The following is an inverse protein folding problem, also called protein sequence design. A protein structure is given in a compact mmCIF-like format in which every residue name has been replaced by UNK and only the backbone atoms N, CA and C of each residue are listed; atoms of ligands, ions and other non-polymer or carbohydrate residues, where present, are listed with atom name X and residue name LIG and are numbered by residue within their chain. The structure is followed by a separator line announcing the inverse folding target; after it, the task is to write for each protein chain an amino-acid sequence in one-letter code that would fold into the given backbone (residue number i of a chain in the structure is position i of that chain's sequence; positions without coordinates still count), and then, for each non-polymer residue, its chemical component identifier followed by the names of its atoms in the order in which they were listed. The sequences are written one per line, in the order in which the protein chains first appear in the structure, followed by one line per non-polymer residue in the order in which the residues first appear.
data_IF_803297256557
#
_entry.id   IF_803297256557
#
_cell.length_a   1.000
_cell.length_b   1.000
_cell.length_c   1.000
_cell.angle_alpha   90.00
_cell.angle_beta   90.00
_cell.angle_gamma   90.00
#
_symmetry.space_group_name_H-M   'P 1'
#
loop_
_entity.id
_entity.type
_entity.pdbx_description
1 polymer ?
#
# COMPACT_ATOMS: atom_id res chain seq x y z
N UNK A 1 54.36 -16.06 -40.81
CA UNK A 1 54.39 -14.88 -39.70
C UNK A 1 53.00 -14.42 -39.69
N UNK A 2 52.11 -13.79 -40.97
CA UNK A 2 51.14 -13.00 -40.94
C UNK A 2 49.75 -13.24 -40.25
N UNK A 3 49.71 -14.62 -40.63
CA UNK A 3 48.35 -15.23 -39.62
C UNK A 3 48.69 -14.87 -38.38
N UNK A 4 49.72 -15.52 -37.61
CA UNK A 4 50.01 -15.40 -36.24
C UNK A 4 49.08 -13.81 -35.42
N UNK A 5 50.02 -12.80 -36.27
CA UNK A 5 49.62 -11.73 -36.00
C UNK A 5 48.15 -10.89 -35.95
N UNK A 6 47.51 -11.64 -37.41
CA UNK A 6 46.39 -11.60 -37.33
C UNK A 6 45.06 -11.97 -36.49
N UNK A 7 45.36 -12.74 -35.70
CA UNK A 7 44.64 -13.83 -35.04
C UNK A 7 44.95 -13.10 -33.84
N UNK A 8 46.41 -12.55 -33.36
CA UNK A 8 46.30 -11.94 -31.90
C UNK A 8 45.68 -10.34 -31.96
N UNK A 9 45.90 -10.03 -32.94
CA UNK A 9 45.13 -8.63 -32.82
C UNK A 9 43.24 -8.87 -32.78
N UNK A 10 42.83 -9.72 -33.78
CA UNK A 10 41.65 -10.06 -34.01
C UNK A 10 41.00 -10.80 -32.47
N UNK A 11 41.51 -11.13 -31.38
CA UNK A 11 41.27 -11.56 -30.52
C UNK A 11 41.64 -10.43 -29.09
N UNK A 12 42.42 -9.63 -29.48
CA UNK A 12 42.63 -8.53 -28.66
C UNK A 12 41.28 -7.29 -28.60
N UNK A 13 41.10 -7.32 -30.05
CA UNK A 13 39.98 -6.72 -30.47
C UNK A 13 38.57 -7.08 -29.79
N UNK A 14 38.27 -8.31 -29.77
CA UNK A 14 37.62 -9.46 -29.24
C UNK A 14 36.95 -9.11 -27.74
N UNK A 15 38.44 -9.27 -26.92
CA UNK A 15 38.28 -8.90 -26.08
C UNK A 15 37.64 -7.42 -25.09
N UNK A 16 38.51 -6.57 -26.25
CA UNK A 16 38.19 -4.76 -25.74
C UNK A 16 36.81 -4.86 -25.99
N UNK A 17 36.26 -5.35 -27.26
CA UNK A 17 35.34 -5.37 -27.45
C UNK A 17 34.22 -5.84 -26.20
N UNK A 18 34.09 -7.11 -25.55
CA UNK A 18 34.16 -7.24 -24.33
C UNK A 18 34.03 -6.88 -23.46
N UNK A 19 34.90 -6.05 -22.81
CA UNK A 19 35.89 -4.92 -22.03
C UNK A 19 34.15 -3.67 -21.71
N UNK A 20 34.18 -3.70 -23.34
CA UNK A 20 33.64 -2.15 -23.50
C UNK A 20 32.25 -2.64 -23.53
N UNK A 21 31.84 -3.46 -24.05
CA UNK A 21 30.14 -4.01 -23.98
C UNK A 21 29.87 -4.23 -22.08
N UNK A 22 30.98 -4.80 -21.53
CA UNK A 22 30.46 -4.89 -20.21
C UNK A 22 30.84 -3.78 -19.19
N UNK A 23 31.47 -2.74 -19.55
CA UNK A 23 31.55 -1.58 -19.05
C UNK A 23 30.06 -0.72 -19.61
N UNK A 24 29.66 -0.76 -20.63
CA UNK A 24 28.55 0.36 -21.45
C UNK A 24 27.46 -0.87 -20.53
N UNK A 25 27.63 -2.27 -20.31
CA UNK A 25 26.36 -2.88 -19.57
C UNK A 25 26.43 -2.54 -18.22
N UNK A 26 27.52 -2.15 -17.60
CA UNK A 26 27.86 -1.51 -15.78
C UNK A 26 27.41 -0.38 -15.64
N UNK A 27 27.53 0.40 -16.70
CA UNK A 27 27.30 2.01 -16.80
C UNK A 27 25.82 1.99 -17.32
N UNK A 28 25.13 1.46 -17.75
CA UNK A 28 23.04 1.21 -18.20
C UNK A 28 23.09 1.10 -16.50
N UNK A 29 23.54 -0.12 -16.31
CA UNK A 29 22.76 -0.67 -14.98
C UNK A 29 23.23 0.14 -13.90
N UNK A 30 24.33 0.66 -13.68
CA UNK A 30 24.62 2.04 -12.89
C UNK A 30 23.91 3.19 -13.31
N UNK A 31 23.47 3.53 -14.42
CA UNK A 31 22.52 4.56 -14.85
C UNK A 31 21.44 4.16 -14.54
N UNK A 32 20.91 3.22 -14.58
CA UNK A 32 19.57 2.82 -14.22
C UNK A 32 19.49 2.69 -12.82
N UNK A 33 20.51 2.12 -12.12
CA UNK A 33 20.39 2.31 -10.35
C UNK A 33 20.68 3.90 -9.77
N UNK A 34 21.71 4.64 -10.79
CA UNK A 34 21.11 6.38 -9.95
C UNK A 34 20.21 7.07 -9.79
N UNK A 35 19.12 6.35 -11.02
CA UNK A 35 17.75 6.95 -11.05
C UNK A 35 16.82 6.72 -9.88
N UNK A 36 17.25 5.31 -9.34
CA UNK A 36 16.33 5.17 -7.97
C UNK A 36 16.75 4.96 -6.64
N UNK A 37 17.10 6.28 -6.25
CA UNK A 37 17.38 6.80 -4.95
C UNK A 37 16.11 6.21 -4.29
N UNK A 38 15.80 5.28 -4.45
CA UNK A 38 14.71 4.66 -3.12
C UNK A 38 15.49 4.74 -1.93
N UNK A 39 14.80 5.83 -0.79
CA UNK A 39 14.76 6.14 0.12
C UNK A 39 14.04 5.06 1.30
N UNK A 40 14.84 4.84 1.69
CA UNK A 40 14.21 3.40 3.09
C UNK A 40 13.12 2.26 2.60
N UNK A 41 12.97 1.34 1.60
CA UNK A 41 12.36 0.22 1.08
C UNK A 41 12.64 -0.55 1.25
N UNK A 42 11.62 -1.48 2.06
CA UNK A 42 12.42 -3.08 2.02
C UNK A 42 11.62 -3.67 0.43
N UNK A 43 11.71 -4.65 0.52
CA UNK A 43 11.47 -5.84 -0.38
C UNK A 43 10.68 -7.26 -0.33
N UNK A 44 9.15 -7.58 -0.37
CA UNK A 44 8.90 -8.65 -0.16
C UNK A 44 8.47 -9.33 -1.78
N UNK A 45 8.15 -10.82 -1.20
CA UNK A 45 7.81 -11.88 -2.28
C UNK A 45 6.51 -12.45 -1.41
N UNK A 46 5.76 -12.82 -2.01
CA UNK A 46 4.58 -13.94 -1.67
C UNK A 46 3.96 -14.90 -2.47
N UNK A 47 3.59 -15.69 -2.18
CA UNK A 47 2.95 -17.08 -3.24
C UNK A 47 1.81 -17.82 -2.53
N UNK A 48 0.72 -17.97 -3.35
CA UNK A 48 -0.25 -19.37 -2.63
C UNK A 48 -0.39 -19.78 -4.25
N UNK A 49 -0.47 -21.60 -3.68
CA UNK A 49 -0.94 -22.29 -4.89
C UNK A 49 -1.94 -23.07 -4.20
N UNK A 50 -2.36 -24.40 -5.41
CA UNK A 50 -3.18 -25.14 -5.09
C UNK A 50 -2.27 -26.75 -4.36
N UNK A 51 -1.55 -27.00 -5.95
CA UNK A 51 -0.44 -28.17 -5.88
C UNK A 51 0.82 -27.51 -6.07
N UNK A 52 2.10 -27.95 -5.50
CA UNK A 52 3.17 -28.10 -6.60
C UNK A 52 3.53 -28.45 -7.56
N UNK A 53 4.09 -27.68 -8.96
CA UNK A 53 4.61 -28.71 -9.94
C UNK A 53 6.17 -28.16 -10.60
N UNK A 54 6.37 -28.67 -11.02
CA UNK A 54 8.16 -28.12 -11.42
C UNK A 54 8.10 -26.90 -12.42
N UNK A 55 6.69 -26.55 -12.70
CA UNK A 55 7.21 -25.39 -13.60
C UNK A 55 6.74 -24.27 -12.48
N UNK A 56 6.19 -24.49 -11.50
CA UNK A 56 5.57 -23.53 -10.47
C UNK A 56 6.83 -23.55 -9.25
N UNK A 57 7.64 -24.92 -9.30
CA UNK A 57 8.85 -24.39 -8.57
C UNK A 57 10.15 -23.68 -9.37
N UNK A 58 10.08 -23.83 -10.39
CA UNK A 58 10.97 -23.00 -11.61
C UNK A 58 10.85 -21.70 -10.63
N UNK A 59 9.44 -21.47 -11.43
CA UNK A 59 8.88 -19.81 -11.44
C UNK A 59 9.25 -19.16 -9.75
N UNK A 60 8.81 -19.95 -8.54
CA UNK A 60 9.51 -19.57 -7.48
C UNK A 60 10.86 -19.32 -6.86
N UNK A 61 11.47 -20.41 -7.75
CA UNK A 61 13.02 -20.52 -7.43
C UNK A 61 13.45 -18.74 -8.41
N UNK A 62 13.39 -18.89 -9.65
CA UNK A 62 13.67 -17.35 -10.32
C UNK A 62 13.43 -16.21 -9.11
N UNK A 63 12.13 -16.42 -8.91
CA UNK A 63 11.74 -15.19 -8.67
C UNK A 63 12.53 -14.69 -6.92
N UNK A 64 12.78 -16.04 -6.33
CA UNK A 64 13.33 -15.72 -4.69
C UNK A 64 15.01 -15.35 -4.86
N UNK A 65 15.76 -15.73 -6.52
CA UNK A 65 16.69 -15.27 -6.92
C UNK A 65 16.70 -14.02 -7.48
N UNK A 66 15.83 -13.65 -8.06
CA UNK A 66 15.51 -12.40 -8.00
C UNK A 66 15.58 -11.29 -6.87
N UNK A 67 14.54 -11.73 -5.86
CA UNK A 67 14.58 -11.15 -4.84
C UNK A 67 16.11 -11.14 -3.95
N UNK A 68 16.57 -12.37 -3.74
CA UNK A 68 17.75 -12.29 -3.44
C UNK A 68 18.57 -11.13 -3.85
N UNK A 69 18.92 -11.18 -4.74
CA UNK A 69 19.63 -10.06 -5.45
C UNK A 69 19.36 -8.34 -5.01
N UNK A 70 18.06 -8.10 -4.99
CA UNK A 70 17.66 -7.15 -4.59
C UNK A 70 18.15 -6.78 -3.17
N UNK A 71 18.92 -7.18 -2.51
CA UNK A 71 19.68 -7.59 -1.19
C UNK A 71 20.73 -6.97 -1.02
N UNK A 72 21.35 -6.59 -2.02
CA UNK A 72 22.63 -5.68 -2.11
C UNK A 72 22.23 -4.18 -2.05
N UNK A 73 20.63 -3.84 -2.04
CA UNK A 73 20.05 -2.80 -1.82
C UNK A 73 19.24 -2.37 -0.99
N UNK A 74 19.34 -3.92 -0.23
CA UNK A 74 18.10 -3.70 1.21
C UNK A 74 19.41 -4.50 2.36
N UNK A 75 20.11 -4.72 2.59
CA UNK A 75 21.49 -5.12 3.24
C UNK A 75 21.07 -5.57 4.53
N UNK A 76 19.81 -4.99 5.10
CA UNK A 76 19.64 -5.69 7.03
C UNK A 76 18.70 -6.73 7.07
N UNK A 77 19.35 -7.76 6.44
CA UNK A 77 18.60 -9.12 6.53
C UNK A 77 18.09 -9.64 5.91
N UNK A 78 17.06 -10.56 5.49
CA UNK A 78 16.00 -11.49 5.13
C UNK A 78 15.41 -12.21 5.75
N UNK A 79 14.28 -12.61 5.49
CA UNK A 79 13.78 -13.58 5.96
C UNK A 79 12.90 -14.22 4.88
N UNK A 80 11.94 -15.80 5.16
CA UNK A 80 11.03 -16.69 4.69
C UNK A 80 10.19 -17.02 5.40
N UNK A 81 8.86 -17.08 5.48
CA UNK A 81 7.98 -17.73 6.10
C UNK A 81 6.76 -18.15 5.12
N UNK A 82 6.80 -19.55 5.29
CA UNK A 82 5.90 -20.90 4.70
C UNK A 82 5.15 -21.62 5.67
N UNK A 83 3.57 -22.13 4.62
CA UNK A 83 3.01 -23.09 5.88
C UNK A 83 3.61 -24.97 5.41
N UNK A 84 3.78 -25.57 5.85
CA UNK A 84 4.17 -26.84 5.85
C UNK A 84 2.75 -27.79 6.46
N UNK A 85 2.72 -28.93 5.47
CA UNK A 85 1.64 -29.57 5.85
C UNK A 85 1.85 -31.00 7.12
N UNK A 86 0.92 -30.93 7.81
CA UNK A 86 1.17 -31.82 9.02
C UNK A 86 0.98 -33.24 8.78
N UNK A 87 1.26 -33.99 9.44
CA UNK A 87 0.69 -35.65 9.69
C UNK A 87 -0.76 -35.58 10.12
N UNK A 88 -1.41 -34.98 11.03
CA UNK A 88 -2.54 -35.26 11.67
C UNK A 88 -3.71 -34.37 10.55
N UNK A 89 -3.13 -33.54 9.74
CA UNK A 89 -3.92 -32.70 8.60
C UNK A 89 -3.65 -31.22 8.75
N UNK A 90 -3.77 -30.36 8.35
CA UNK A 90 -3.79 -28.87 8.59
C UNK A 90 -2.33 -28.20 8.07
N UNK A 91 -2.14 -27.10 8.76
CA UNK A 91 -0.63 -26.36 8.24
C UNK A 91 -0.32 -25.93 9.18
N UNK A 92 1.57 -26.28 9.48
CA UNK A 92 1.66 -25.06 10.24
C UNK A 92 2.75 -24.21 9.84
N UNK A 93 2.83 -23.01 10.65
CA UNK A 93 3.56 -21.79 10.07
C UNK A 93 5.50 -22.00 10.35
N UNK A 94 6.32 -21.57 9.33
CA UNK A 94 7.33 -22.11 9.71
C UNK A 94 8.39 -20.22 9.30
N UNK A 95 9.37 -20.23 10.14
CA UNK A 95 10.02 -18.91 9.59
C UNK A 95 11.56 -19.04 9.51
N UNK A 96 12.54 -18.63 8.77
CA UNK A 96 13.43 -18.54 8.79
C UNK A 96 14.48 -17.30 8.24
N UNK A 97 15.02 -16.82 9.20
CA UNK A 97 15.57 -15.42 9.03
C UNK A 97 17.29 -15.66 9.07
N UNK A 98 18.36 -14.36 8.28
CA UNK A 98 19.42 -14.19 8.11
C UNK A 98 19.60 -12.63 8.52
N UNK A 99 20.70 -12.82 9.26
CA UNK A 99 21.27 -10.94 9.50
C UNK A 99 21.75 -10.79 8.59
N UNK A 100 23.01 -11.29 7.87
CA UNK A 100 23.79 -11.05 6.16
C UNK A 100 22.57 -11.13 5.22
N UNK A 101 22.88 -9.55 4.18
CA UNK A 101 22.24 -9.43 3.55
C UNK A 101 22.14 -10.53 2.65
N UNK A 102 20.74 -10.81 2.16
CA UNK A 102 20.43 -12.39 1.48
C UNK A 102 21.56 -12.56 0.22
N UNK A 103 22.31 -11.57 -0.47
CA UNK A 103 23.23 -11.88 -1.84
C UNK A 103 24.54 -13.03 -1.13
N UNK A 104 24.62 -12.32 0.69
CA UNK A 104 26.15 -12.97 0.91
C UNK A 104 26.29 -13.84 2.13
N UNK A 105 24.78 -14.33 2.25
CA UNK A 105 24.17 -15.49 3.08
C UNK A 105 24.50 -16.69 2.29
N UNK A 106 25.38 -17.51 2.74
CA UNK A 106 25.24 -18.78 2.13
C UNK A 106 23.93 -19.50 2.39
N UNK A 107 23.25 -19.48 3.39
CA UNK A 107 21.93 -20.00 4.19
C UNK A 107 21.09 -19.75 3.37
N UNK A 108 20.98 -18.57 2.69
CA UNK A 108 19.98 -18.24 2.21
C UNK A 108 19.22 -19.31 1.18
N UNK A 109 19.93 -19.48 0.08
CA UNK A 109 19.60 -20.67 -1.10
C UNK A 109 19.48 -21.73 -0.22
N UNK A 110 19.92 -22.17 0.76
CA UNK A 110 19.56 -23.46 1.28
C UNK A 110 17.99 -23.11 2.13
N UNK A 111 17.54 -22.09 2.95
CA UNK A 111 16.23 -22.19 3.15
C UNK A 111 15.58 -21.79 1.98
N UNK A 112 15.39 -21.46 1.08
CA UNK A 112 14.90 -21.24 -0.33
C UNK A 112 14.63 -22.77 -0.53
N UNK A 113 15.41 -23.72 -0.46
CA UNK A 113 15.50 -25.32 -1.21
C UNK A 113 14.77 -26.22 -0.12
N UNK A 114 14.92 -25.69 1.37
CA UNK A 114 13.91 -25.98 2.18
C UNK A 114 12.27 -25.81 1.76
N UNK A 115 12.11 -24.79 1.91
CA UNK A 115 10.61 -23.78 1.43
C UNK A 115 10.08 -24.65 0.14
N UNK A 116 10.88 -25.34 -0.77
CA UNK A 116 10.56 -25.23 -2.04
C UNK A 116 10.22 -27.07 -1.73
N UNK A 117 11.24 -27.27 -1.37
CA UNK A 117 10.91 -28.97 -0.79
C UNK A 117 9.60 -29.40 0.06
N UNK A 118 9.15 -28.68 1.02
CA UNK A 118 8.22 -28.39 2.31
C UNK A 118 6.71 -27.61 1.93
N UNK A 119 6.91 -26.27 1.34
CA UNK A 119 5.77 -25.57 1.08
C UNK A 119 4.37 -26.08 0.69
N UNK A 120 3.86 -25.61 1.39
CA UNK A 120 2.02 -26.26 1.50
C UNK A 120 1.19 -25.04 1.29
N UNK A 121 0.94 -24.73 -0.21
CA UNK A 121 -0.22 -23.78 -0.09
C UNK A 121 0.32 -22.45 0.07
N UNK A 122 1.00 -21.92 0.82
CA UNK A 122 1.56 -20.49 0.61
C UNK A 122 2.86 -19.81 1.50
N UNK A 123 3.03 -18.80 0.75
CA UNK A 123 4.56 -18.47 1.72
C UNK A 123 5.15 -16.76 1.33
N UNK A 124 5.82 -16.31 2.36
CA UNK A 124 6.22 -14.72 2.06
C UNK A 124 7.45 -14.58 2.39
N UNK A 125 8.71 -14.35 1.65
CA UNK A 125 10.01 -13.72 1.61
C UNK A 125 10.03 -12.16 1.28
N UNK A 126 11.04 -11.74 2.31
CA UNK A 126 11.11 -10.40 2.75
C UNK A 126 12.70 -10.13 2.40
N UNK A 127 13.17 -8.89 1.95
CA UNK A 127 14.61 -8.27 2.42
C UNK A 127 14.39 -7.06 2.92
N UNK A 128 15.13 -6.79 3.54
CA UNK A 128 14.71 -5.79 4.82
C UNK A 128 16.15 -4.51 3.98
N UNK A 129 15.57 -3.29 4.27
CA UNK A 129 16.28 -2.09 4.61
C UNK A 129 15.81 -1.20 5.53
N UNK A 130 15.95 -1.52 7.12
CA UNK A 130 15.32 -0.78 8.10
C UNK A 130 15.34 0.82 7.90
N UNK A 131 14.30 1.05 8.47
CA UNK A 131 13.76 2.05 8.45
C UNK A 131 13.35 2.78 10.39
N UNK A 132 13.09 1.76 10.89
CA UNK A 132 12.85 1.78 12.14
C UNK A 132 13.37 0.50 12.86
N UNK A 133 13.30 0.43 14.65
CA UNK A 133 13.88 -0.46 15.37
C UNK A 133 15.11 -0.96 15.50
N UNK A 134 15.82 -1.61 15.73
CA UNK A 134 17.15 -1.91 15.68
C UNK A 134 17.61 -2.41 14.43
N UNK A 135 18.88 -1.56 14.40
CA UNK A 135 19.33 -2.02 12.82
C UNK A 135 20.92 -2.29 13.21
N UNK A 136 21.58 -3.37 12.87
CA UNK A 136 22.86 -4.82 12.83
C UNK A 136 22.52 -5.20 14.71
N UNK A 137 23.11 -6.53 13.96
CA UNK A 137 23.04 -7.22 15.13
C UNK A 137 21.40 -8.48 15.23
N UNK A 138 20.65 -8.55 14.25
CA UNK A 138 19.28 -8.64 14.76
C UNK A 138 18.98 -9.53 13.12
N UNK A 139 18.73 -10.30 13.11
CA UNK A 139 18.00 -10.72 11.85
C UNK A 139 16.75 -9.98 11.37
N UNK A 140 16.81 -9.82 9.72
CA UNK A 140 15.51 -9.30 9.49
C UNK A 140 14.24 -10.16 10.19
N UNK A 141 13.36 -9.22 11.09
CA UNK A 141 12.22 -9.90 11.27
C UNK A 141 10.91 -9.91 10.50
N UNK A 142 10.93 -9.56 9.61
CA UNK A 142 10.29 -10.42 8.32
C UNK A 142 10.05 -11.74 8.19
N UNK A 143 9.17 -12.49 7.51
CA UNK A 143 7.78 -12.02 7.64
C UNK A 143 7.37 -12.24 9.56
N UNK A 144 6.34 -11.46 10.14
CA UNK A 144 6.21 -12.05 11.59
C UNK A 144 4.68 -12.59 11.27
N UNK A 145 5.10 -13.41 12.36
CA UNK A 145 3.45 -14.50 12.78
C UNK A 145 3.12 -13.66 13.82
N UNK A 146 1.40 -13.87 13.66
CA UNK A 146 0.62 -13.15 14.42
C UNK A 146 -0.71 -13.61 14.42
N UNK A 147 -1.08 -13.68 15.54
CA UNK A 147 -2.77 -14.54 15.83
C UNK A 147 -3.35 -13.63 16.27
N UNK A 148 -4.76 -13.53 15.97
CA UNK A 148 -6.04 -13.10 16.24
C UNK A 148 -6.73 -13.80 17.25
N UNK A 149 -6.37 -13.73 18.66
CA UNK A 149 -6.53 -14.79 20.37
C UNK A 149 -8.34 -15.28 20.02
N UNK A 150 -9.15 -14.25 19.80
CA UNK A 150 -10.74 -14.60 19.33
C UNK A 150 -11.52 -15.62 18.31
N UNK A 151 -10.11 -15.08 17.34
CA UNK A 151 -10.91 -16.16 15.84
C UNK A 151 -9.68 -17.19 15.64
N UNK A 152 -9.11 -17.27 16.69
CA UNK A 152 -7.67 -18.24 16.20
C UNK A 152 -7.12 -18.04 14.75
N UNK A 153 -6.95 -17.02 14.46
CA UNK A 153 -6.64 -16.70 13.24
C UNK A 153 -4.89 -16.37 13.00
N UNK A 154 -4.45 -17.14 12.27
CA UNK A 154 -2.52 -17.19 12.43
C UNK A 154 -2.12 -16.68 11.15
N UNK A 155 -1.80 -15.69 11.00
CA UNK A 155 -1.39 -15.44 9.66
C UNK A 155 0.36 -14.81 9.91
N UNK A 156 0.82 -15.07 8.51
CA UNK A 156 2.36 -14.46 8.04
C UNK A 156 2.32 -13.04 7.18
N UNK A 157 3.06 -12.12 7.77
CA UNK A 157 3.20 -10.68 7.24
C UNK A 157 3.90 -10.13 7.04
N UNK A 158 4.43 -9.41 6.17
CA UNK A 158 5.54 -8.44 5.41
C UNK A 158 4.94 -7.28 5.04
N UNK A 159 5.66 -6.16 5.85
CA UNK A 159 5.31 -5.19 5.38
C UNK A 159 6.32 -4.04 4.71
N UNK A 160 6.01 -3.12 3.47
CA UNK A 160 7.03 -2.24 2.49
C UNK A 160 6.47 -1.01 2.90
N UNK A 161 7.24 -0.21 3.79
CA UNK A 161 6.75 0.97 4.09
C UNK A 161 7.79 1.58 5.49
N UNK A 162 6.94 2.72 5.90
CA UNK A 162 7.59 3.33 7.30
C UNK A 162 6.34 4.13 7.96
N UNK A 163 5.85 3.54 9.40
CA UNK A 163 5.14 3.61 9.44
C UNK A 163 4.97 4.63 11.23
N UNK A 164 4.47 5.50 11.75
CA UNK A 164 4.97 6.00 12.87
C UNK A 164 5.24 5.18 14.10
N UNK A 165 5.99 4.62 14.82
CA UNK A 165 5.61 3.64 15.95
C UNK A 165 4.63 4.71 16.65
N UNK A 166 4.09 5.57 17.02
CA UNK A 166 3.49 6.25 18.39
C UNK A 166 2.10 6.36 17.83
N UNK A 167 2.16 6.39 16.53
CA UNK A 167 0.46 6.61 15.85
C UNK A 167 0.08 4.84 15.91
N UNK A 168 0.63 3.73 15.34
CA UNK A 168 0.47 2.78 15.67
C UNK A 168 0.41 2.45 17.43
N UNK A 169 1.12 2.58 17.89
CA UNK A 169 1.10 2.47 19.68
C UNK A 169 -0.64 2.84 20.50
N UNK A 170 -0.06 4.49 19.68
CA UNK A 170 -2.00 5.07 20.01
C UNK A 170 -2.98 4.20 19.37
N UNK A 171 -3.05 4.26 18.07
CA UNK A 171 -4.24 3.39 17.34
C UNK A 171 -4.76 2.24 18.46
N UNK A 172 -3.65 1.64 18.49
CA UNK A 172 -3.52 0.28 19.58
C UNK A 172 -4.28 0.48 20.79
N UNK A 173 -3.99 1.04 21.33
CA UNK A 173 -4.26 1.32 22.65
C UNK A 173 -5.36 2.23 22.66
N UNK A 174 -6.37 2.83 21.61
CA UNK A 174 -7.30 3.28 21.55
C UNK A 174 -8.37 2.68 21.30
N UNK A 175 -8.19 1.50 20.24
CA UNK A 175 -8.85 0.35 20.08
C UNK A 175 -9.52 -0.41 21.53
N UNK A 176 -8.24 -1.25 22.13
CA UNK A 176 -8.21 -1.97 23.34
C UNK A 176 -6.65 -1.79 24.31
N UNK A 177 -7.09 -1.23 25.15
CA UNK A 177 -5.95 -0.99 26.01
C UNK A 177 -5.70 -1.83 26.19
N UNK A 178 -5.60 -3.10 26.48
CA UNK A 178 -5.36 -4.26 26.74
C UNK A 178 -4.51 -4.97 25.69
N UNK A 179 -4.78 -5.17 24.81
CA UNK A 179 -4.50 -5.81 23.66
C UNK A 179 -3.44 -6.26 23.21
N UNK A 180 -2.02 -5.15 23.59
CA UNK A 180 -0.44 -5.92 23.93
C UNK A 180 -0.27 -6.24 25.04
N UNK A 181 -0.72 -6.68 25.97
CA UNK A 181 -0.52 -7.86 27.10
C UNK A 181 -1.51 -9.12 26.24
N UNK A 182 -2.09 -8.99 25.41
CA UNK A 182 -2.98 -10.68 24.67
C UNK A 182 -1.90 -10.95 23.71
N UNK A 183 -1.27 -10.03 23.10
CA UNK A 183 -0.52 -9.92 21.37
C UNK A 183 0.41 -8.90 21.93
N UNK A 184 1.56 -9.25 23.06
CA UNK A 184 2.69 -8.68 22.92
C UNK A 184 3.92 -8.41 21.29
N UNK A 185 4.16 -7.34 21.38
CA UNK A 185 5.31 -7.10 20.12
C UNK A 185 6.28 -7.90 20.29
N UNK A 186 7.07 -8.47 19.34
CA UNK A 186 8.06 -9.52 19.53
C UNK A 186 9.91 -8.14 20.01
N UNK A 187 9.37 -7.28 20.02
CA UNK A 187 10.49 -6.30 20.08
C UNK A 187 9.90 -5.09 21.34
N UNK A 188 10.71 -5.18 22.30
CA UNK A 188 10.01 -3.89 23.24
C UNK A 188 12.02 -3.52 23.69
N UNK A 189 11.74 -2.44 24.31
CA UNK A 189 11.49 -1.11 24.47
C UNK A 189 11.49 -1.03 22.81
N UNK A 190 12.17 -1.33 21.75
CA UNK A 190 12.69 -1.03 20.85
C UNK A 190 11.74 -1.47 19.57
N UNK A 191 10.69 -1.08 19.74
CA UNK A 191 9.24 -1.53 18.71
C UNK A 191 9.62 -1.60 17.31
N UNK A 192 9.16 -2.25 16.54
CA UNK A 192 9.09 -2.06 15.30
C UNK A 192 7.71 -1.93 14.45
N UNK A 193 7.58 -0.78 13.94
CA UNK A 193 6.33 -0.12 13.06
C UNK A 193 5.59 -1.42 12.17
N UNK A 194 6.45 -2.24 11.68
CA UNK A 194 5.80 -3.39 10.75
C UNK A 194 5.05 -4.44 11.69
N UNK A 195 6.10 -5.09 13.13
CA UNK A 195 5.14 -5.51 13.82
C UNK A 195 3.82 -5.30 14.37
N UNK A 196 3.99 -3.78 14.78
CA UNK A 196 2.82 -3.90 15.58
C UNK A 196 1.51 -3.30 14.26
N UNK A 197 2.41 -2.75 13.24
CA UNK A 197 0.86 -2.93 12.02
C UNK A 197 0.26 -4.11 11.94
N UNK A 198 0.99 -5.28 11.69
CA UNK A 198 0.81 -6.70 12.15
C UNK A 198 -0.29 -7.01 13.70
N UNK A 199 0.04 -6.43 14.52
CA UNK A 199 -0.73 -6.22 15.63
C UNK A 199 -2.04 -5.53 15.73
N UNK A 200 -2.06 -4.73 14.97
CA UNK A 200 -3.11 -3.65 14.86
C UNK A 200 -4.18 -4.88 13.69
N UNK A 201 -3.75 -5.09 12.56
CA UNK A 201 -4.44 -5.96 12.07
C UNK A 201 -5.26 -7.07 12.34
N UNK A 202 -4.22 -7.76 13.72
CA UNK A 202 -5.21 -8.70 14.58
C UNK A 202 -6.32 -8.32 15.52
N UNK A 203 -5.51 -7.01 16.47
CA UNK A 203 -6.54 -6.27 17.21
C UNK A 203 -8.25 -6.26 16.42
N UNK A 204 -8.23 -5.89 14.96
CA UNK A 204 -9.14 -5.29 14.17
C UNK A 204 -10.17 -6.39 14.10
N UNK A 205 -8.95 -7.63 13.58
CA UNK A 205 -10.09 -8.76 13.16
C UNK A 205 -10.59 -9.53 14.82
N UNK A 206 -9.92 -9.45 15.81
CA UNK A 206 -10.79 -9.63 17.08
C UNK A 206 -12.26 -9.19 17.50
N UNK A 207 -11.63 -7.37 17.03
CA UNK A 207 -12.75 -6.35 17.46
C UNK A 207 -14.23 -6.77 16.99
N UNK A 208 -13.47 -6.60 15.39
CA UNK A 208 -14.84 -6.95 14.04
C UNK A 208 -15.15 -8.36 14.09
N UNK A 209 -15.07 -9.15 14.94
CA UNK A 209 -15.44 -10.78 14.37
C UNK A 209 -16.44 -11.41 13.52
N UNK A 210 -17.54 -10.24 13.53
CA UNK A 210 -18.79 -10.60 12.78
C UNK A 210 -18.35 -9.85 11.48
N UNK A 211 -16.91 -9.61 11.32
CA UNK A 211 -16.91 -9.17 9.24
C UNK A 211 -15.64 -10.01 8.96
N UNK A 212 -15.94 -10.21 7.43
CA UNK A 212 -14.97 -10.79 7.04
C UNK A 212 -13.50 -10.22 7.08
N UNK A 213 -12.58 -11.35 6.95
CA UNK A 213 -11.23 -10.64 7.02
C UNK A 213 -10.76 -9.33 6.43
N UNK A 214 -10.81 -9.44 4.94
CA UNK A 214 -10.70 -8.23 4.14
C UNK A 214 -11.52 -7.13 4.79
N UNK A 215 -12.93 -6.70 4.96
CA UNK A 215 -13.56 -6.06 5.51
C UNK A 215 -12.50 -5.34 7.04
N UNK A 216 -12.29 -6.48 7.86
CA UNK A 216 -11.32 -6.09 8.89
C UNK A 216 -10.29 -5.32 8.85
N UNK A 217 -9.43 -6.18 7.38
CA UNK A 217 -8.11 -5.26 6.78
C UNK A 217 -8.72 -4.13 6.64
N UNK A 218 -9.55 -3.51 5.56
CA UNK A 218 -9.95 -2.13 5.38
C UNK A 218 -10.33 -1.55 6.48
N UNK A 219 -10.94 -2.20 7.66
CA UNK A 219 -11.03 -1.05 8.35
C UNK A 219 -9.41 -0.71 9.45
N UNK A 220 -8.71 -1.56 9.47
CA UNK A 220 -7.26 -1.25 9.99
C UNK A 220 -6.56 0.10 9.32
N UNK A 221 -7.09 -0.53 7.88
CA UNK A 221 -6.19 0.97 7.00
C UNK A 221 -6.96 1.77 7.37
N UNK A 222 -8.62 2.08 7.19
CA UNK A 222 -8.83 3.51 7.22
C UNK A 222 -8.88 3.98 8.87
N UNK A 223 -9.01 3.37 9.34
CA UNK A 223 -8.56 3.87 10.89
C UNK A 223 -6.86 4.56 10.88
N UNK A 224 -5.88 3.77 10.61
CA UNK A 224 -4.48 3.93 10.03
C UNK A 224 -4.38 5.30 9.44
N UNK A 225 -4.93 5.28 8.25
CA UNK A 225 -5.33 6.95 7.30
C UNK A 225 -5.84 7.78 7.76
N UNK A 226 -6.87 7.67 8.94
CA UNK A 226 -7.37 8.62 9.63
C UNK A 226 -6.51 9.43 10.98
N UNK A 227 -5.44 8.75 11.24
CA UNK A 227 -5.00 9.47 11.89
C UNK A 227 -3.10 9.91 11.63
N UNK A 228 -3.24 9.85 10.48
CA UNK A 228 -1.91 10.47 9.50
C UNK A 228 -2.30 11.33 8.70
N UNK A 229 -1.73 12.46 9.54
CA UNK A 229 -2.35 14.09 8.57
C UNK A 229 -1.46 14.47 7.34
N UNK A 230 -2.06 13.37 5.95
CA UNK A 230 -1.48 13.91 5.24
C UNK A 230 0.11 13.94 4.95
N UNK A 231 0.69 12.40 5.23
CA UNK A 231 2.12 12.66 4.96
C UNK A 231 2.87 11.75 3.94
N UNK A 232 3.25 11.70 2.97
CA UNK A 232 3.88 10.53 2.01
C UNK A 232 3.50 9.13 2.33
N UNK A 233 2.60 8.77 2.96
CA UNK A 233 3.01 7.47 3.50
C UNK A 233 3.06 6.10 2.45
N UNK A 234 3.35 5.15 3.33
CA UNK A 234 3.20 3.66 2.13
C UNK A 234 2.78 2.49 3.16
N UNK A 235 1.61 2.23 2.59
CA UNK A 235 1.01 1.48 3.53
C UNK A 235 1.14 -0.57 3.46
N UNK A 236 2.11 -0.57 2.30
CA UNK A 236 1.72 -1.49 1.47
C UNK A 236 2.06 -2.94 2.41
N UNK A 237 1.67 -4.20 1.52
CA UNK A 237 2.02 -5.47 2.63
C UNK A 237 1.67 -6.55 2.28
N UNK A 238 2.04 -7.81 2.46
CA UNK A 238 2.14 -9.06 1.71
C UNK A 238 1.46 -9.71 3.14
N UNK A 239 0.28 -10.39 3.10
CA UNK A 239 -0.20 -11.55 4.18
C UNK A 239 -1.06 -12.45 3.65
N UNK A 240 -0.18 -14.10 4.65
CA UNK A 240 -1.20 -15.10 4.36
C UNK A 240 -1.74 -16.22 5.42
N UNK A 241 -2.75 -16.84 5.31
CA UNK A 241 -3.36 -17.58 6.40
C UNK A 241 -2.86 -18.94 5.87
N UNK A 242 -2.11 -18.87 5.41
CA UNK A 242 -2.22 -20.42 4.46
C UNK A 242 -2.91 -21.04 2.94
N UNK A 243 -4.03 -20.14 3.20
CA UNK A 243 -5.31 -20.68 2.25
C UNK A 243 -5.41 -19.05 1.26
N UNK A 244 -5.07 -18.21 2.04
CA UNK A 244 -5.59 -16.63 1.25
C UNK A 244 -4.32 -15.98 0.89
N UNK A 245 -4.01 -15.37 0.05
CA UNK A 245 -2.90 -14.70 -0.01
C UNK A 245 -3.82 -12.60 -0.39
N UNK A 246 -3.50 -12.07 0.80
CA UNK A 246 -3.67 -10.50 0.67
C UNK A 246 -2.19 -9.65 0.11
N UNK A 247 -2.34 -8.75 -0.61
CA UNK A 247 -1.74 -8.02 0.01
C UNK A 247 -2.06 -6.44 -0.80
N UNK A 248 -1.26 -5.69 0.09
CA UNK A 248 -1.93 -4.41 0.11
C UNK A 248 -1.26 -3.56 -0.99
N UNK A 249 -1.72 -2.40 -2.02
CA UNK A 249 -0.56 -1.32 -2.43
C UNK A 249 -1.72 0.21 -1.93
N UNK A 250 -1.17 0.57 -1.32
CA UNK A 250 -1.81 1.95 -0.75
C UNK A 250 -0.26 3.01 -0.10
N UNK A 251 -0.21 3.93 -1.14
CA UNK A 251 0.41 5.79 -1.17
C UNK A 251 -0.51 6.65 -0.97
N UNK A 252 -0.02 7.78 -0.25
CA UNK A 252 -0.66 8.84 -0.48
C UNK A 252 0.29 9.61 -1.27
N UNK A 253 1.39 9.59 -1.26
CA UNK A 253 2.13 9.81 -2.20
C UNK A 253 2.40 9.58 -3.79
N UNK A 254 1.65 11.39 -4.55
CA UNK A 254 1.65 10.96 -5.85
C UNK A 254 3.43 10.97 -6.49
N UNK A 255 4.14 11.28 -5.61
CA UNK A 255 5.58 11.03 -6.59
C UNK A 255 6.29 10.06 -6.16
N UNK A 256 5.90 9.06 -5.34
CA UNK A 256 7.01 7.49 -5.20
C UNK A 256 6.35 6.73 -6.00
N UNK A 257 6.35 6.04 -6.89
CA UNK A 257 6.11 4.97 -7.48
C UNK A 257 6.77 3.54 -6.77
N UNK A 258 6.00 3.45 -5.32
CA UNK A 258 5.79 1.85 -5.06
C UNK A 258 4.62 1.56 -5.56
N UNK A 259 4.77 0.49 -6.27
CA UNK A 259 3.40 -0.79 -6.93
C UNK A 259 3.73 -1.88 -6.26
N UNK A 260 2.77 -2.38 -5.80
CA UNK A 260 2.65 -3.72 -5.49
C UNK A 260 2.16 -4.37 -6.93
N UNK A 261 2.41 -5.86 -7.40
CA UNK A 261 2.01 -6.46 -8.47
C UNK A 261 1.58 -7.81 -7.85
N UNK A 262 0.85 -8.44 -9.01
CA UNK A 262 0.41 -9.43 -8.51
C UNK A 262 0.78 -10.38 -10.35
N UNK A 263 0.87 -11.89 -10.16
CA UNK A 263 1.30 -12.40 -10.98
C UNK A 263 0.45 -14.13 -11.10
N UNK A 264 0.41 -14.90 -12.29
CA UNK A 264 -0.23 -14.02 -13.19
C UNK A 264 -0.85 -13.20 -14.11
N UNK A 265 -1.21 -12.38 -15.32
CA UNK A 265 -1.71 -11.58 -15.81
C UNK A 265 -3.16 -12.81 -16.58
N UNK A 266 -3.94 -13.34 -15.74
CA UNK A 266 -4.75 -14.30 -15.98
C UNK A 266 -6.13 -13.92 -14.77
N UNK A 267 -7.36 -14.50 -15.54
CA UNK A 267 -8.05 -14.03 -14.94
C UNK A 267 -8.64 -15.51 -14.12
N UNK A 268 -7.83 -16.54 -13.82
CA UNK A 268 -7.63 -18.07 -12.80
C UNK A 268 -6.22 -18.38 -13.39
N UNK A 269 -5.93 -18.95 -12.10
CA UNK A 269 -4.85 -19.30 -12.17
C UNK A 269 -4.43 -20.50 -10.74
N UNK A 270 -4.10 -21.62 -11.00
CA UNK A 270 -3.90 -22.51 -10.07
C UNK A 270 -2.61 -22.41 -8.92
N UNK A 271 -2.19 -21.07 -9.22
CA UNK A 271 -1.29 -20.38 -8.17
C UNK A 271 -1.14 -18.77 -8.71
N UNK A 272 -1.07 -17.85 -7.46
CA UNK A 272 -1.08 -16.88 -7.63
C UNK A 272 0.08 -16.06 -6.61
N UNK A 273 1.01 -15.03 -7.24
CA UNK A 273 2.06 -14.53 -6.89
C UNK A 273 2.17 -13.16 -6.69
N UNK A 274 2.44 -12.71 -5.39
CA UNK A 274 3.30 -11.25 -5.49
C UNK A 274 4.12 -10.68 -5.08
N UNK A 275 4.57 -9.31 -5.83
CA UNK A 275 5.46 -8.98 -5.10
C UNK A 275 5.71 -7.34 -5.46
N UNK A 276 6.77 -6.51 -4.72
CA UNK A 276 6.93 -5.38 -4.34
C UNK A 276 7.60 -4.63 -5.96
N UNK A 277 7.39 -5.80 -7.21
CA UNK A 277 8.52 -5.55 -8.13
C UNK A 277 8.00 -6.55 -8.96
N UNK A 278 7.90 -6.58 -10.33
CA UNK A 278 8.06 -7.81 -10.87
C UNK A 278 9.87 -8.11 -10.74
N UNK A 279 9.89 -9.07 -10.68
CA UNK A 279 10.73 -10.20 -10.14
C UNK A 279 11.46 -11.08 -11.63
N UNK A 280 10.67 -10.73 -13.00
CA UNK A 280 11.15 -11.38 -14.11
C UNK A 280 11.68 -10.99 -15.09
N UNK A 281 11.44 -11.58 -16.34
CA UNK A 281 11.75 -10.34 -17.83
C UNK A 281 10.45 -10.52 -18.46
N UNK A 282 9.65 -11.08 -17.78
CA UNK A 282 7.98 -11.48 -18.23
C UNK A 282 6.67 -10.12 -17.56
N UNK A 283 7.72 -9.15 -18.28
CA UNK A 283 6.76 -7.82 -17.26
C UNK A 283 5.78 -7.67 -18.05
N UNK A 284 4.91 -8.59 -18.89
CA UNK A 284 3.49 -8.39 -19.74
C UNK A 284 2.84 -9.36 -18.81
N UNK A 285 3.21 -10.41 -17.76
CA UNK A 285 2.63 -10.85 -16.84
C UNK A 285 2.07 -10.59 -15.71
N UNK A 286 2.62 -9.40 -15.15
CA UNK A 286 2.47 -8.79 -14.28
C UNK A 286 1.91 -7.26 -13.90
N UNK A 287 0.83 -7.87 -13.16
CA UNK A 287 -0.68 -6.89 -13.56
C UNK A 287 -0.06 -5.80 -11.89
N UNK A 288 -0.13 -4.91 -12.60
CA UNK A 288 -0.08 -3.82 -11.16
C UNK A 288 -1.34 -3.14 -10.49
N UNK A 289 -1.03 -3.81 -8.84
CA UNK A 289 -2.56 -3.59 -8.19
C UNK A 289 -2.70 -1.95 -8.08
N UNK A 290 -3.89 -1.53 -8.72
CA UNK A 290 -4.58 -0.34 -8.34
C UNK A 290 -3.95 0.41 -6.98
N UNK A 291 -3.95 2.06 -6.95
CA UNK A 291 -3.48 2.21 -5.49
C UNK A 291 -4.71 2.42 -4.61
N UNK A 292 -4.59 2.28 -3.44
CA UNK A 292 -5.25 2.27 -2.51
C UNK A 292 -6.11 0.94 -2.61
N UNK A 293 -5.80 -0.39 -2.79
CA UNK A 293 -6.09 -1.85 -3.48
C UNK A 293 -5.55 -2.49 -2.45
N UNK A 294 -6.78 -3.56 -1.95
CA UNK A 294 -6.15 -4.45 -1.02
C UNK A 294 -6.53 -5.49 -2.64
N UNK A 295 -6.15 -6.68 -2.58
CA UNK A 295 -6.04 -7.84 -3.40
C UNK A 295 -5.95 -9.24 -2.28
N UNK A 296 -7.23 -9.92 -2.91
CA UNK A 296 -7.41 -10.99 -2.20
C UNK A 296 -7.23 -12.34 -3.28
N UNK A 297 -5.95 -13.00 -2.97
CA UNK A 297 -5.90 -14.59 -3.67
C UNK A 297 -6.16 -15.31 -3.66
N UNK A 298 -6.81 -16.31 -4.29
CA UNK A 298 -6.94 -17.36 -4.31
C UNK A 298 -6.89 -18.32 -5.19
N UNK A 299 -6.29 -20.02 -5.07
CA UNK A 299 -5.79 -20.70 -6.15
C UNK A 299 -7.61 -20.90 -6.97
N UNK A 300 -7.47 -21.12 -8.28
CA UNK A 300 -8.51 -21.41 -9.13
C UNK A 300 -9.68 -20.50 -9.04
N UNK A 301 -9.37 -19.27 -8.65
CA UNK A 301 -10.53 -18.25 -8.54
C UNK A 301 -9.08 -17.37 -9.19
N UNK A 302 -10.31 -15.78 -9.46
CA UNK A 302 -10.03 -14.69 -10.23
C UNK A 302 -9.51 -14.04 -8.81
N UNK A 303 -8.63 -13.25 -9.35
CA UNK A 303 -8.22 -11.72 -8.46
C UNK A 303 -9.19 -11.14 -7.47
N UNK A 304 -9.78 -11.32 -6.72
CA UNK A 304 -10.26 -9.91 -6.13
C UNK A 304 -9.80 -8.91 -5.46
N UNK A 305 -10.69 -7.86 -6.19
CA UNK A 305 -9.72 -6.39 -5.86
C UNK A 305 -10.71 -5.36 -5.26
N UNK A 306 -10.34 -5.54 -3.53
CA UNK A 306 -11.30 -4.34 -3.35
C UNK A 306 -10.20 -3.06 -2.50
N UNK A 307 -10.71 -2.22 -2.99
CA UNK A 307 -10.99 -0.62 -2.90
C UNK A 307 -10.89 0.00 -1.67
N UNK A 308 -9.69 -0.03 -0.69
CA UNK A 308 -9.91 0.36 0.60
C UNK A 308 -10.98 0.94 1.16
N UNK A 309 -11.08 2.41 0.56
CA UNK A 309 -12.38 3.09 0.00
C UNK A 309 -13.31 2.23 -0.42
N UNK A 310 -14.31 2.18 -0.28
CA UNK A 310 -15.44 1.95 -1.19
C UNK A 310 -15.39 2.62 -2.53
N UNK A 311 -15.49 2.75 -3.65
CA UNK A 311 -15.49 3.23 -4.61
C UNK A 311 -16.62 4.23 -4.44
N UNK A 312 -16.39 5.66 -3.99
CA UNK A 312 -17.31 6.78 -4.80
C UNK A 312 -18.12 6.44 -5.32
N UNK A 313 -19.44 5.26 -5.18
CA UNK A 313 -20.38 5.12 -6.25
C UNK A 313 -20.72 6.31 -7.01
N UNK A 314 -20.08 6.26 -8.16
CA UNK A 314 -21.05 7.46 -9.04
C UNK A 314 -22.63 7.43 -9.04
N UNK A 315 -23.22 6.84 -8.51
CA UNK A 315 -24.34 7.18 -8.01
C UNK A 315 -24.39 7.79 -6.88
N UNK A 316 -24.20 9.30 -7.44
CA UNK A 316 -24.76 10.52 -6.59
C UNK A 316 -24.19 10.76 -5.12
N UNK A 317 -23.26 11.36 -4.95
CA UNK A 317 -23.92 12.82 -3.98
C UNK A 317 -25.24 13.63 -4.21
N UNK A 318 -26.38 13.63 -3.63
CA UNK A 318 -27.64 14.36 -4.35
C UNK A 318 -27.88 14.70 -3.02
N UNK A 319 -28.02 16.27 -3.53
CA UNK A 319 -28.40 17.41 -2.86
C UNK A 319 -29.96 17.24 -2.69
N UNK A 320 -30.44 17.57 -1.73
CA UNK A 320 -32.09 17.92 -1.63
C UNK A 320 -32.00 19.16 -2.11
N UNK A 321 -33.31 19.15 -3.03
CA UNK A 321 -33.65 20.39 -3.82
C UNK A 321 -34.02 21.65 -2.44
N UNK A 322 -34.19 21.17 -1.29
CA UNK A 322 -34.92 22.11 -0.03
C UNK A 322 -33.19 22.99 0.20
N UNK A 323 -33.04 24.05 -0.39
CA UNK A 323 -31.78 25.39 -0.23
C UNK A 323 -32.54 26.06 0.67
N UNK A 324 -31.97 27.02 1.57
CA UNK A 324 -32.49 28.05 2.65
C UNK A 324 -31.37 28.77 2.16
N UNK A 325 -31.82 30.26 2.00
CA UNK A 325 -30.63 31.25 1.86
C UNK A 325 -31.53 32.31 2.51
N UNK A 326 -31.18 33.06 3.80
CA UNK A 326 -31.46 34.07 4.52
C UNK A 326 -30.41 34.70 5.14
N UNK A 327 -30.08 35.75 5.17
CA UNK A 327 -31.45 36.52 4.07
C UNK A 327 -31.06 36.67 3.15
N UNK A 328 -31.72 37.04 1.91
CA UNK A 328 -31.47 37.20 0.84
C UNK A 328 -32.18 38.21 -0.07
N UNK A 329 -32.12 39.86 -0.23
CA UNK A 329 -30.54 40.11 -0.33
C UNK A 329 -30.02 40.14 1.15
N UNK A 330 -28.59 40.31 1.40
CA UNK A 330 -28.20 40.74 2.89
C UNK A 330 -26.92 41.41 3.10
N UNK A 331 -26.69 41.99 3.83
CA UNK A 331 -25.89 43.22 4.49
C UNK A 331 -24.51 42.64 4.97
N UNK A 332 -24.63 41.85 5.49
CA UNK A 332 -23.29 41.48 6.58
C UNK A 332 -22.86 40.06 6.57
N UNK A 333 -23.84 38.61 6.10
CA UNK A 333 -24.25 37.69 6.86
C UNK A 333 -24.87 37.06 5.81
N UNK A 334 -24.98 35.90 5.49
CA UNK A 334 -25.70 35.24 4.58
C UNK A 334 -25.36 33.86 5.59
N UNK A 335 -27.00 33.29 5.37
CA UNK A 335 -26.68 31.65 6.22
C UNK A 335 -27.04 31.17 4.80
N UNK A 336 -26.33 29.87 4.56
CA UNK A 336 -26.82 29.10 3.09
C UNK A 336 -27.03 27.68 4.01
N UNK A 337 -27.86 26.65 3.79
CA UNK A 337 -28.25 25.46 4.31
C UNK A 337 -28.43 24.82 3.12
N UNK A 338 -28.28 23.46 2.92
CA UNK A 338 -27.92 22.44 2.25
C UNK A 338 -28.49 21.00 2.96
N UNK A 339 -28.89 20.10 2.51
CA UNK A 339 -28.96 18.85 2.67
C UNK A 339 -27.96 18.44 2.07
N UNK A 340 -27.21 17.40 2.46
CA UNK A 340 -26.01 16.29 1.88
C UNK A 340 -27.38 14.86 2.41
N UNK A 341 -27.86 14.20 0.92
CA UNK A 341 -28.54 12.78 1.57
C UNK A 341 -28.05 11.78 1.38
N UNK A 342 -26.78 12.10 1.00
CA UNK A 342 -25.53 11.04 0.57
C UNK A 342 -24.09 11.35 1.29
N UNK A 343 -23.36 11.12 2.22
CA UNK A 343 -22.43 11.36 2.77
C UNK A 343 -21.27 11.03 1.31
N UNK A 344 -20.22 12.43 1.30
CA UNK A 344 -19.44 12.53 0.13
C UNK A 344 -18.45 13.63 0.31
N UNK A 345 -17.92 13.67 -0.87
CA UNK A 345 -16.70 14.85 -1.33
C UNK A 345 -18.21 16.46 -1.33
N UNK A 346 -17.69 17.48 -1.03
CA UNK A 346 -18.36 18.98 -1.08
C UNK A 346 -17.46 19.87 -0.95
N UNK A 347 -17.83 20.50 -2.50
CA UNK A 347 -17.05 21.99 -2.55
C UNK A 347 -17.98 23.07 -2.92
N UNK A 348 -17.58 23.91 -2.02
CA UNK A 348 -18.76 25.44 -1.83
C UNK A 348 -18.07 26.70 -2.32
N UNK A 349 -18.57 27.24 -3.55
CA UNK A 349 -17.54 28.35 -4.18
C UNK A 349 -18.38 29.18 -4.56
N UNK A 350 -18.14 30.78 -3.80
CA UNK A 350 -18.88 31.91 -4.78
C UNK A 350 -18.03 32.86 -5.59
N UNK A 351 -19.18 32.65 -6.30
CA UNK A 351 -18.35 33.65 -7.81
C UNK A 351 -19.14 34.52 -8.23
N UNK A 352 -18.34 35.88 -8.33
CA UNK A 352 -19.08 36.93 -8.95
C UNK A 352 -19.79 37.16 -10.28
N UNK A 353 -20.53 38.30 -10.79
CA UNK A 353 -21.32 38.43 -11.99
C UNK A 353 -20.58 38.60 -13.01
N UNK A 354 -19.53 38.01 -12.85
CA UNK A 354 -18.09 37.90 -14.52
C UNK A 354 -17.62 36.21 -14.18
N UNK A 355 -18.21 35.60 -13.22
CA UNK A 355 -17.85 33.88 -12.84
C UNK A 355 -16.60 33.89 -12.62
N UNK A 356 -15.95 34.81 -12.01
CA UNK A 356 -14.39 35.02 -11.04
C UNK A 356 -14.62 34.19 -9.99
N UNK A 357 -13.96 33.33 -9.60
CA UNK A 357 -14.09 32.51 -8.18
C UNK A 357 -13.35 33.90 -7.10
N UNK A 358 -14.52 34.61 -6.16
CA UNK A 358 -13.67 35.10 -5.33
C UNK A 358 -13.45 34.39 -3.62
N UNK A 359 -14.34 33.44 -3.36
CA UNK A 359 -14.23 32.74 -2.17
C UNK A 359 -14.22 31.39 -2.10
N UNK A 360 -13.91 30.36 -1.54
CA UNK A 360 -14.03 28.82 -1.46
C UNK A 360 -14.33 29.13 0.30
N UNK A 361 -15.54 28.43 0.59
CA UNK A 361 -16.20 28.34 1.31
C UNK A 361 -16.20 27.30 2.43
N UNK A 362 -16.04 26.06 1.43
CA UNK A 362 -15.85 24.62 1.94
C UNK A 362 -15.54 23.70 1.18
N UNK A 363 -14.56 22.66 1.35
CA UNK A 363 -13.82 21.33 0.15
C UNK A 363 -13.44 20.64 1.22
N UNK A 364 -14.40 19.54 0.73
CA UNK A 364 -13.85 18.29 1.88
C UNK A 364 -15.08 16.99 2.01
N UNK A 365 -14.62 16.34 3.01
CA UNK A 365 -15.87 15.28 3.11
C UNK A 365 -16.76 15.86 3.90
N UNK A 366 -18.22 15.65 3.34
CA UNK A 366 -19.39 15.48 4.57
C UNK A 366 -20.57 14.56 5.16
N UNK A 367 -20.80 14.22 5.87
CA UNK A 367 -22.02 12.83 5.88
C UNK A 367 -23.08 13.58 5.72
N UNK A 368 -24.36 12.45 5.65
CA UNK A 368 -25.67 12.25 5.33
C UNK A 368 -26.40 13.56 6.29
N UNK A 369 -26.39 14.31 6.16
CA UNK A 369 -27.10 15.48 7.08
C UNK A 369 -27.18 16.91 6.50
N UNK A 370 -27.98 17.91 7.19
CA UNK A 370 -28.55 18.88 6.65
C UNK A 370 -27.04 19.71 7.58
N UNK A 371 -26.70 20.37 6.65
CA UNK A 371 -25.71 21.28 6.66
C UNK A 371 -25.61 22.89 6.62
N UNK A 372 -24.93 23.66 7.86
CA UNK A 372 -25.15 25.44 7.31
C UNK A 372 -23.62 25.96 7.23
N UNK A 373 -23.60 26.87 5.86
CA UNK A 373 -22.49 27.76 5.72
C UNK A 373 -22.85 29.30 6.13
N UNK A 374 -22.00 29.72 6.28
CA UNK A 374 -22.03 31.17 6.76
C UNK A 374 -21.01 32.09 5.35
N UNK A 375 -21.78 32.95 4.76
CA UNK A 375 -20.30 33.96 3.86
C UNK A 375 -20.73 35.75 4.35
N UNK A 376 -19.85 36.20 4.81
CA UNK A 376 -20.08 37.60 4.95
C UNK A 376 -19.39 38.55 3.94
N UNK A 377 -19.60 38.38 2.61
CA UNK A 377 -19.45 39.51 1.59
C UNK A 377 -17.93 39.84 1.33
N UNK A 378 -16.68 38.82 1.88
CA UNK A 378 -15.63 38.85 2.05
C UNK A 378 -15.23 37.92 0.66
N UNK A 379 -14.37 37.83 -0.06
CA UNK A 379 -13.32 37.17 -0.67
C UNK A 379 -12.01 35.99 -0.02
N UNK A 380 -11.31 35.31 -0.51
CA UNK A 380 -10.40 34.92 0.63
C UNK A 380 -9.15 35.34 0.62
N UNK A 381 -9.18 36.87 0.15
CA UNK A 381 -7.84 37.93 0.80
C UNK A 381 -8.92 38.91 1.90
N UNK A 382 -10.19 37.79 2.31
CA UNK A 382 -10.82 39.14 3.53
C UNK A 382 -10.93 40.56 3.47
N UNK A 383 -11.21 41.01 1.72
CA UNK A 383 -11.74 42.00 1.34
C UNK A 383 -13.22 42.14 0.96
N UNK A 384 -13.24 43.20 1.48
CA UNK A 384 -15.12 43.43 1.40
C UNK A 384 -15.60 43.74 -0.13
N UNK A 385 -16.44 43.07 -0.27
CA UNK A 385 -17.19 42.72 -1.99
C UNK A 385 -17.85 43.70 -1.93
N UNK A 386 -18.13 44.23 -3.36
CA UNK A 386 -19.27 44.96 -3.52
C UNK A 386 -20.60 44.94 -3.54
N UNK A 387 -21.63 46.04 -3.50
CA UNK A 387 -22.90 45.00 -3.86
C UNK A 387 -23.36 44.81 -4.94
N UNK A 388 -23.86 43.68 -5.23
CA UNK A 388 -24.32 43.30 -6.85
C UNK A 388 -24.58 41.82 -6.36
N UNK A 389 -24.87 41.19 -7.31
CA UNK A 389 -25.03 39.79 -7.23
C UNK A 389 -23.78 38.69 -7.63
N UNK A 390 -23.77 37.60 -6.77
CA UNK A 390 -22.70 36.48 -6.77
C UNK A 390 -23.53 35.21 -6.73
N UNK A 391 -22.51 34.18 -7.37
CA UNK A 391 -23.29 32.82 -7.42
C UNK A 391 -22.54 32.01 -6.61
N UNK A 392 -22.96 31.75 -5.77
CA UNK A 392 -22.89 29.91 -4.67
C UNK A 392 -23.16 28.59 -5.54
N UNK A 393 -21.71 27.96 -5.66
CA UNK A 393 -22.15 27.21 -6.17
C UNK A 393 -21.57 25.93 -5.39
N UNK A 394 -22.69 25.22 -5.22
CA UNK A 394 -22.22 24.01 -4.56
C UNK A 394 -21.98 22.92 -5.45
N UNK A 395 -20.98 22.06 -5.62
CA UNK A 395 -20.43 21.08 -6.08
C UNK A 395 -20.45 19.75 -5.56
N UNK A 396 -20.62 18.80 -6.02
CA UNK A 396 -20.38 16.93 -5.34
C UNK A 396 -19.89 16.39 -6.89
N UNK A 397 -19.36 15.84 -6.47
CA UNK A 397 -18.70 14.19 -7.16
C UNK A 397 -19.63 14.05 -8.38
N UNK A 398 -21.20 14.35 -8.27
CA UNK A 398 -22.24 14.10 -9.13
C UNK A 398 -23.39 15.48 -9.71
N UNK A 399 -23.52 16.06 -8.54
CA UNK A 399 -24.36 17.61 -8.91
C UNK A 399 -23.41 18.88 -8.85
N UNK A 400 -23.60 19.68 -9.47
CA UNK A 400 -23.54 21.17 -9.52
C UNK A 400 -24.89 22.16 -9.16
N UNK A 401 -25.09 22.55 -8.02
CA UNK A 401 -26.49 23.54 -7.75
C UNK A 401 -25.65 24.64 -7.32
N UNK A 402 -26.41 26.07 -8.16
CA UNK A 402 -26.03 27.74 -8.08
C UNK A 402 -27.16 27.83 -7.30
N UNK A 403 -26.69 28.65 -6.84
CA UNK A 403 -27.67 29.58 -5.92
C UNK A 403 -27.09 31.03 -6.09
N UNK A 404 -27.99 31.64 -6.07
CA UNK A 404 -27.98 33.28 -6.97
C UNK A 404 -28.29 33.76 -5.15
N UNK A 405 -26.88 35.18 -4.73
CA UNK A 405 -27.15 35.62 -3.45
C UNK A 405 -26.97 37.08 -4.02
N UNK A 406 -27.83 38.13 -3.70
CA UNK A 406 -27.58 39.94 -3.52
C UNK A 406 -26.99 40.34 -2.33
N UNK A 407 -25.87 40.63 -2.40
CA UNK A 407 -25.13 41.64 -1.21
C UNK A 407 -25.47 43.14 -1.18
N UNK A 408 -26.33 43.47 -0.57
CA UNK A 408 -26.56 45.08 -0.59
C UNK A 408 -25.37 45.55 0.62
N UNK A 409 -24.68 47.02 0.43
CA UNK A 409 -23.46 47.10 1.61
C UNK A 409 -23.93 48.51 0.89
#
# INVERSE_FOLDING_TARGET
MNKFIFLRQFYIKLNFAKLLLFIYLFIIVNSCIKKLDSEHECRFWGVIFNESSPELEYIISQHLDSLRILGFNNPDGWGIGYFVATNQGGNIPVIRRGEPSAPLDPRYPERVAEMLRFIKGSGIAHVRKGSSGPVGGIPDPHPFLRCSKRRNFEFIFAHNGTIPVDHLMALIISINPGYLNINPPDYSPNFLDSDLYAILIAEVIDTYYNLTIEECIKTAIRKLDSIMEMKNEQFNFVMTDGQTLWALNFTDNKDRPLTVYFYPAKDSSDFWIVASQPLDTLNSLWVQIPNQTLVCLKPNSRPNLIPIYDKVNPESVKLDSGFVITPNPFLNLVKIEYTVTKSGMVKIMIYDGAGRLVKTLFNGFQSSNKHTIFWDGKDDLKRNLSSGVYFCNIKTDSETTVLKLVLER
#
